data_IF_088304461440
#
_entry.id   IF_088304461440
#
_cell.length_a   1.000
_cell.length_b   1.000
_cell.length_c   1.000
_cell.angle_alpha   90.00
_cell.angle_beta   90.00
_cell.angle_gamma   90.00
#
_symmetry.space_group_name_H-M   'P 1'
#
loop_
_entity.id
_entity.type
_entity.pdbx_description
1 polymer ?
#
# COMPACT_ATOMS: atom_id res chain seq x y z
N UNK A 1 -30.39 -30.06 14.31
CA UNK A 1 -29.01 -30.35 14.81
C UNK A 1 -27.90 -29.72 13.99
N UNK A 2 -28.17 -29.91 12.73
CA UNK A 2 -27.34 -29.21 11.18
C UNK A 2 -27.17 -27.96 11.73
N UNK A 3 -28.36 -27.14 11.70
CA UNK A 3 -28.74 -25.48 11.24
C UNK A 3 -27.68 -24.60 12.17
N UNK A 4 -27.67 -25.46 13.52
CA UNK A 4 -27.22 -24.61 14.82
C UNK A 4 -25.15 -24.66 14.34
N UNK A 5 -24.99 -25.57 14.13
CA UNK A 5 -23.93 -26.19 13.88
C UNK A 5 -23.26 -25.27 12.64
N UNK A 6 -24.20 -25.21 11.65
CA UNK A 6 -23.72 -24.20 10.39
C UNK A 6 -23.78 -22.41 11.18
N UNK A 7 -24.61 -22.39 11.87
CA UNK A 7 -24.85 -21.10 12.43
C UNK A 7 -23.29 -20.54 13.09
N UNK A 8 -22.94 -21.43 14.23
CA UNK A 8 -21.85 -21.33 15.42
C UNK A 8 -20.68 -20.94 14.77
N UNK A 9 -20.27 -22.09 13.10
CA UNK A 9 -19.15 -21.58 12.67
C UNK A 9 -19.11 -20.63 11.70
N UNK A 10 -20.54 -19.98 11.03
CA UNK A 10 -20.84 -18.71 10.48
C UNK A 10 -20.33 -17.64 11.28
N UNK A 11 -20.54 -17.75 12.42
CA UNK A 11 -20.55 -16.52 13.55
C UNK A 11 -18.66 -16.72 13.81
N UNK A 12 -18.10 -18.07 14.32
CA UNK A 12 -16.68 -17.73 14.94
C UNK A 12 -15.76 -16.71 13.26
N UNK A 13 -16.22 -17.88 12.36
CA UNK A 13 -15.45 -16.98 11.41
C UNK A 13 -15.97 -15.07 11.05
N UNK A 14 -17.11 -15.00 11.24
CA UNK A 14 -17.44 -13.48 11.54
C UNK A 14 -16.65 -12.83 12.82
N UNK A 15 -16.51 -13.30 13.84
CA UNK A 15 -16.07 -12.67 15.07
C UNK A 15 -14.28 -12.97 14.32
N UNK A 16 -13.78 -13.80 13.94
CA UNK A 16 -12.42 -13.87 13.65
C UNK A 16 -11.86 -12.52 12.59
N UNK A 17 -12.82 -12.90 11.29
CA UNK A 17 -12.81 -10.95 10.44
C UNK A 17 -13.26 -9.75 11.13
N UNK A 18 -13.77 -9.57 12.07
CA UNK A 18 -13.61 -8.12 13.07
C UNK A 18 -13.03 -7.97 13.96
N UNK A 19 -12.14 -9.49 14.72
CA UNK A 19 -10.85 -8.98 15.49
C UNK A 19 -9.76 -8.73 14.95
N UNK A 20 -9.56 -8.76 13.14
CA UNK A 20 -8.67 -9.02 12.26
C UNK A 20 -8.14 -7.18 12.49
N UNK A 21 -7.37 -6.91 13.21
CA UNK A 21 -6.40 -5.45 13.67
C UNK A 21 -5.97 -5.18 12.06
N UNK A 22 -6.17 -4.46 10.98
CA UNK A 22 -5.43 -4.60 9.52
C UNK A 22 -4.18 -3.51 9.68
N UNK A 23 -2.94 -4.34 9.12
CA UNK A 23 -1.47 -3.36 9.21
C UNK A 23 -1.82 -2.20 8.97
N UNK A 24 -2.94 -1.81 7.75
CA UNK A 24 -3.25 -0.46 7.85
C UNK A 24 -4.62 -0.40 8.04
N UNK A 25 -4.59 1.15 8.73
CA UNK A 25 -5.66 1.17 9.29
C UNK A 25 -6.64 2.35 8.46
N UNK A 26 -7.36 1.52 7.95
CA UNK A 26 -8.44 2.71 6.89
C UNK A 26 -9.72 4.02 7.51
N UNK A 27 -9.34 3.27 8.85
CA UNK A 27 -10.30 4.36 9.65
C UNK A 27 -10.12 5.25 10.58
N UNK A 28 -8.64 5.27 10.54
CA UNK A 28 -7.93 5.78 11.37
C UNK A 28 -7.37 7.10 10.49
N UNK A 29 -8.09 8.27 11.67
CA UNK A 29 -7.67 9.81 11.15
C UNK A 29 -6.08 10.04 11.58
N UNK A 30 -5.55 9.13 12.28
CA UNK A 30 -3.81 9.32 12.93
C UNK A 30 -2.63 9.58 11.56
N UNK A 31 -1.67 10.49 11.66
CA UNK A 31 -0.89 11.26 10.78
C UNK A 31 -0.93 12.19 10.52
N UNK A 32 0.21 12.75 9.85
CA UNK A 32 0.66 14.04 8.97
C UNK A 32 -0.37 13.93 8.06
N UNK A 33 -1.19 15.10 7.77
CA UNK A 33 -1.30 15.79 6.36
C UNK A 33 -0.62 15.91 5.47
N UNK A 34 -1.06 15.74 4.44
CA UNK A 34 -0.27 15.82 3.31
C UNK A 34 -0.45 17.37 2.55
N UNK A 35 -0.38 18.38 3.46
CA UNK A 35 -0.35 19.79 2.81
C UNK A 35 0.27 20.17 1.76
N UNK A 36 -0.42 21.13 0.86
CA UNK A 36 0.82 21.63 0.16
C UNK A 36 2.17 20.26 -1.45
N UNK A 37 1.22 19.83 -0.92
CA UNK A 37 1.63 18.50 -2.42
C UNK A 37 2.59 18.50 -3.55
N UNK A 38 3.97 18.59 -3.29
CA UNK A 38 4.52 19.35 -4.96
C UNK A 38 4.65 18.11 -6.34
N UNK A 39 4.68 17.29 -5.46
CA UNK A 39 4.66 15.67 -6.02
C UNK A 39 5.79 15.50 -6.66
N UNK A 40 6.75 15.36 -5.62
CA UNK A 40 8.33 14.87 -5.40
C UNK A 40 7.92 13.22 -4.96
N UNK A 41 8.56 12.24 -5.48
CA UNK A 41 8.17 10.89 -4.93
C UNK A 41 9.13 10.12 -5.28
N UNK A 42 10.27 9.35 -4.17
CA UNK A 42 11.05 9.05 -3.88
C UNK A 42 11.30 7.86 -3.18
N UNK A 43 11.32 6.42 -4.44
CA UNK A 43 11.59 5.30 -3.72
C UNK A 43 13.13 5.17 -3.75
N UNK A 44 13.19 4.57 -1.96
CA UNK A 44 14.82 4.68 -2.01
C UNK A 44 15.27 3.21 -1.10
N UNK A 45 15.78 2.40 -2.13
CA UNK A 45 16.25 0.76 -1.77
C UNK A 45 15.13 -0.26 -0.96
N UNK A 46 14.10 -0.08 -1.70
CA UNK A 46 12.81 -0.60 -1.25
C UNK A 46 12.95 -2.38 -1.77
N UNK A 47 12.69 -2.70 -0.05
CA UNK A 47 12.63 -3.83 -0.61
C UNK A 47 10.82 -4.27 -0.42
N UNK A 48 10.37 -5.22 -1.20
CA UNK A 48 9.01 -5.87 -1.35
C UNK A 48 8.30 -7.49 -1.08
N UNK A 49 8.10 -7.78 -0.27
CA UNK A 49 7.27 -9.60 -0.55
C UNK A 49 5.74 -9.16 -0.08
N UNK A 50 4.94 -9.82 -1.28
CA UNK A 50 3.49 -9.79 -0.79
C UNK A 50 3.12 -10.85 0.94
N UNK A 51 2.65 -10.53 1.13
CA UNK A 51 2.70 -11.18 2.83
C UNK A 51 1.73 -12.93 2.22
N UNK A 52 1.03 -12.75 1.52
CA UNK A 52 0.19 -13.82 0.99
C UNK A 52 1.63 -14.60 0.51
N UNK A 53 2.74 -14.68 -0.30
CA UNK A 53 3.35 -15.18 -0.87
C UNK A 53 5.20 -14.75 -0.46
N UNK A 54 5.35 -14.76 0.90
CA UNK A 54 6.34 -14.71 1.57
C UNK A 54 7.68 -15.04 0.88
N UNK A 55 8.03 -16.23 -0.06
CA UNK A 55 8.82 -16.83 -0.58
C UNK A 55 9.43 -15.85 -2.15
N UNK A 56 8.62 -14.52 -2.11
CA UNK A 56 8.69 -13.89 -3.46
C UNK A 56 9.11 -13.14 -3.43
N UNK A 57 10.40 -12.10 -3.72
CA UNK A 57 10.92 -11.07 -3.44
C UNK A 57 10.11 -10.49 -4.78
N UNK A 58 9.34 -9.70 -4.72
CA UNK A 58 8.84 -8.77 -6.23
C UNK A 58 9.65 -7.25 -6.60
N UNK A 59 10.25 -6.56 -5.28
CA UNK A 59 11.04 -5.65 -5.43
C UNK A 59 12.48 -5.43 -4.69
N UNK A 60 13.52 -5.43 -5.10
CA UNK A 60 14.58 -5.75 -4.56
C UNK A 60 15.75 -4.75 -4.30
N UNK A 61 15.89 -3.61 -3.73
CA UNK A 61 16.88 -2.74 -3.53
C UNK A 61 16.08 -1.56 -4.93
N UNK A 62 14.72 -1.40 -5.23
CA UNK A 62 14.08 -0.80 -6.21
C UNK A 62 14.06 0.76 -5.71
N UNK A 63 14.76 1.78 -6.66
CA UNK A 63 14.98 2.70 -6.63
C UNK A 63 14.63 4.07 -7.81
N UNK A 64 13.86 4.80 -7.25
CA UNK A 64 13.07 6.00 -8.88
C UNK A 64 12.93 7.46 -7.78
N UNK A 65 13.33 8.00 -8.46
CA UNK A 65 13.06 9.65 -8.05
C UNK A 65 12.17 10.52 -9.04
N UNK A 66 11.11 10.57 -8.89
CA UNK A 66 9.69 11.36 -8.99
C UNK A 66 9.99 12.60 -9.18
N UNK A 67 10.28 13.47 -10.06
CA UNK A 67 10.11 15.21 -9.65
C UNK A 67 8.63 15.50 -9.77
N UNK A 68 8.31 16.98 -8.96
CA UNK A 68 7.41 17.53 -9.51
C UNK A 68 6.91 18.02 -10.81
N UNK A 69 5.75 17.27 -11.49
CA UNK A 69 4.93 17.60 -13.27
C UNK A 69 6.11 16.80 -13.92
N UNK A 70 6.69 15.73 -13.21
CA UNK A 70 7.65 14.54 -14.06
C UNK A 70 6.32 13.81 -14.39
N UNK A 71 6.25 13.40 -15.63
CA UNK A 71 6.13 12.30 -16.23
C UNK A 71 6.51 11.07 -15.96
N UNK A 72 6.20 9.84 -16.06
CA UNK A 72 7.29 8.81 -15.51
C UNK A 72 6.29 7.60 -16.33
N UNK A 73 6.75 6.52 -17.10
CA UNK A 73 5.88 5.22 -17.64
C UNK A 73 6.65 3.88 -16.95
N UNK A 74 6.27 3.18 -16.07
CA UNK A 74 6.49 1.77 -16.05
C UNK A 74 6.52 1.05 -17.07
N UNK A 75 7.87 0.45 -17.77
CA UNK A 75 7.49 -0.53 -18.89
C UNK A 75 8.24 -2.03 -18.28
N UNK A 76 7.66 -3.12 -18.68
CA UNK A 76 8.38 -4.08 -18.26
C UNK A 76 7.57 -5.39 -18.87
N UNK A 77 8.08 -6.60 -18.38
CA UNK A 77 7.52 -7.69 -18.68
C UNK A 77 6.04 -8.28 -17.18
N UNK A 78 5.03 -8.98 -17.93
CA UNK A 78 4.34 -9.05 -16.96
C UNK A 78 4.81 -10.12 -15.97
N UNK A 79 4.29 -9.76 -14.66
CA UNK A 79 4.89 -9.68 -13.29
C UNK A 79 6.39 -9.26 -12.79
N UNK A 80 6.91 -8.15 -13.65
CA UNK A 80 8.03 -7.82 -12.98
C UNK A 80 7.72 -6.80 -12.14
N UNK A 81 6.77 -5.98 -11.48
CA UNK A 81 6.19 -5.33 -10.21
C UNK A 81 5.72 -4.43 -10.04
N UNK A 82 5.32 -3.96 -11.92
CA UNK A 82 4.69 -2.75 -11.86
C UNK A 82 3.76 -1.84 -11.29
N UNK A 83 2.28 -3.16 -11.33
CA UNK A 83 0.98 -2.56 -10.54
C UNK A 83 1.85 -2.96 -8.97
N UNK A 84 2.70 -3.62 -8.52
CA UNK A 84 2.74 -3.64 -7.27
C UNK A 84 3.55 -1.59 -6.94
N UNK A 85 4.45 -1.13 -7.29
CA UNK A 85 4.66 0.07 -7.04
C UNK A 85 3.61 0.75 -7.18
N UNK A 86 2.49 1.18 -7.89
CA UNK A 86 0.92 1.51 -7.68
C UNK A 86 0.30 1.34 -6.60
N UNK A 87 0.22 0.31 -6.23
CA UNK A 87 -0.44 -0.48 -5.11
C UNK A 87 0.11 0.06 -3.48
N UNK A 88 1.75 0.23 -3.58
CA UNK A 88 2.75 0.52 -2.80
C UNK A 88 2.44 2.43 -3.03
N UNK A 89 2.06 3.18 -3.65
CA UNK A 89 2.03 4.37 -3.73
C UNK A 89 0.62 4.49 -3.26
N UNK A 90 -0.64 3.90 -3.50
CA UNK A 90 -1.47 4.19 -3.06
C UNK A 90 -1.97 3.33 -1.50
N UNK A 91 -0.47 3.00 -0.98
CA UNK A 91 -0.66 2.45 0.28
C UNK A 91 -1.47 1.47 0.97
N UNK A 92 -1.87 0.35 -0.44
CA UNK A 92 -2.48 -0.81 -0.41
C UNK A 92 -1.22 -1.88 0.65
N UNK A 93 -0.04 -1.41 0.65
CA UNK A 93 1.10 -2.74 1.71
C UNK A 93 1.93 -1.40 1.83
N UNK A 94 2.46 -1.78 2.32
CA UNK A 94 3.53 -1.27 3.28
C UNK A 94 5.13 -2.49 2.85
N UNK A 95 5.78 -1.15 2.69
CA UNK A 95 7.11 -1.66 1.82
C UNK A 95 7.74 -2.89 3.02
N UNK A 96 8.23 -3.77 2.88
CA UNK A 96 8.93 -4.88 3.62
C UNK A 96 10.22 -3.96 4.33
N UNK A 97 10.96 -3.30 3.27
CA UNK A 97 12.31 -2.87 3.81
C UNK A 97 12.56 -0.88 2.82
N UNK A 98 13.35 -0.23 3.33
CA UNK A 98 13.22 0.98 2.33
C UNK A 98 12.38 2.16 2.83
N UNK A 99 12.62 3.59 2.29
CA UNK A 99 11.64 4.35 2.49
C UNK A 99 10.86 4.72 1.00
N UNK A 100 9.88 5.00 0.91
CA UNK A 100 8.54 5.44 0.35
C UNK A 100 8.64 6.58 1.00
N UNK A 101 9.02 8.10 0.40
CA UNK A 101 8.58 9.11 0.31
C UNK A 101 7.66 10.27 -0.34
N UNK A 102 6.83 10.74 -0.17
CA UNK A 102 6.39 11.71 -0.71
C UNK A 102 6.49 13.03 -0.09
N UNK A 103 6.84 13.87 -0.99
CA UNK A 103 7.69 15.34 -0.39
C UNK A 103 9.24 15.48 0.61
N UNK A 104 9.43 13.70 0.56
CA UNK A 104 10.54 13.71 1.51
C UNK A 104 9.91 13.46 3.07
N UNK A 105 8.56 13.22 3.18
CA UNK A 105 8.30 12.34 4.59
C UNK A 105 7.45 10.96 3.74
N UNK A 106 8.42 10.44 4.83
CA UNK A 106 7.39 8.91 4.56
C UNK A 106 5.78 8.26 4.73
N UNK A 107 5.64 7.88 3.82
CA UNK A 107 4.68 7.93 3.31
C UNK A 107 3.49 6.53 4.51
N UNK A 108 4.61 6.42 5.51
CA UNK A 108 3.84 5.57 6.34
C UNK A 108 3.13 6.60 8.02
N UNK A 109 3.77 7.87 8.00
CA UNK A 109 4.15 9.13 8.65
C UNK A 109 2.25 9.58 8.17
N UNK A 110 2.41 9.66 6.98
CA UNK A 110 1.01 10.72 6.77
C UNK A 110 -0.49 9.94 7.03
N UNK A 111 -1.24 10.74 6.80
CA UNK A 111 -2.83 10.53 6.76
C UNK A 111 -3.06 9.20 5.79
N UNK A 112 -3.46 8.55 5.76
CA UNK A 112 -4.28 7.41 4.64
C UNK A 112 -5.12 8.32 3.45
N UNK A 113 -6.32 8.73 4.40
CA UNK A 113 -6.73 9.76 3.80
C UNK A 113 -6.41 10.55 2.48
N UNK A 114 -5.51 11.12 3.71
CA UNK A 114 -4.93 12.62 3.01
C UNK A 114 -3.80 12.21 1.52
N UNK A 115 -3.20 10.88 1.98
CA UNK A 115 -2.36 10.29 1.10
C UNK A 115 -3.05 9.76 -0.42
N UNK A 116 -4.46 9.52 -0.31
CA UNK A 116 -5.56 8.62 -1.09
C UNK A 116 -6.04 9.97 -2.01
N UNK A 117 -6.42 11.25 -1.34
CA UNK A 117 -6.98 12.33 -1.65
C UNK A 117 -6.13 12.76 -3.23
N UNK A 118 -5.12 12.59 -2.82
CA UNK A 118 -4.13 13.45 -4.25
C UNK A 118 -3.59 12.07 -5.10
N UNK A 119 -4.22 11.02 -4.82
CA UNK A 119 -3.72 10.20 -6.24
C UNK A 119 -5.05 9.66 -6.87
N UNK A 120 -5.37 10.16 -8.30
CA UNK A 120 -6.20 9.49 -9.41
C UNK A 120 -5.68 8.25 -9.80
N UNK A 121 -6.45 7.80 -9.78
CA UNK A 121 -6.03 6.12 -10.47
C UNK A 121 -7.21 6.59 -11.80
N UNK A 122 -6.62 6.46 -13.03
CA UNK A 122 -7.59 6.29 -14.12
C UNK A 122 -6.69 5.42 -14.79
N UNK A 123 -7.76 4.11 -15.06
CA UNK A 123 -7.46 2.88 -16.19
C UNK A 123 -8.08 3.30 -17.71
N UNK A 124 -7.32 3.37 -18.43
CA UNK A 124 -8.04 3.27 -19.89
C UNK A 124 -7.74 2.06 -20.57
#
# INVERSE_FOLDING_TARGET
SSSIASSISGAETFFDLFDRMPTIDNTSTKGQELDDFRGEIKFDQIKFVYPTRSTSIILNKFQLNIKPSQRVALVGASGCGKSTIIQLLERFYDVTSGQLLLDGIDIRKLNLHSVRSHFGLHMA
#
